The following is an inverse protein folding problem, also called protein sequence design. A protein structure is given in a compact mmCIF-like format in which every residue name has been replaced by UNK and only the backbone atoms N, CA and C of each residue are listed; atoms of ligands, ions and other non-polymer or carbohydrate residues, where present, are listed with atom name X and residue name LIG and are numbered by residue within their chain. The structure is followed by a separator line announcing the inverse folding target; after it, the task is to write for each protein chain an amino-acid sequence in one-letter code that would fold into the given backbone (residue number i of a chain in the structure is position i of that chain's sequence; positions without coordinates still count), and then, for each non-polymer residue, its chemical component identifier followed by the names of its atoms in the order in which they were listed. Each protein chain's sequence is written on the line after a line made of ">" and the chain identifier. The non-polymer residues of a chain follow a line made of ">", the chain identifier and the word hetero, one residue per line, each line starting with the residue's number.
data_IF_852411576257
#
_entry.id   IF_852411576257
#
_cell.length_a   1.000
_cell.length_b   1.000
_cell.length_c   1.000
_cell.angle_alpha   90.00
_cell.angle_beta   90.00
_cell.angle_gamma   90.00
#
_symmetry.space_group_name_H-M   'P 1'
#
loop_
_entity.id
_entity.type
_entity.pdbx_description
1 polymer ?
#
# COMPACT_ATOMS: atom_id res chain seq x y z
N UNK A 1 -1.55 12.48 12.84
CA UNK A 1 -2.70 12.71 12.20
C UNK A 1 -2.67 10.97 11.30
N UNK A 2 -3.81 10.03 11.57
CA UNK A 2 -4.04 9.03 10.92
C UNK A 2 -4.99 9.17 9.66
N UNK A 3 -4.40 8.77 8.00
CA UNK A 3 -5.12 9.29 7.22
C UNK A 3 -5.28 7.58 6.38
N UNK A 4 -5.73 7.78 5.25
CA UNK A 4 -5.92 6.69 4.21
C UNK A 4 -6.36 5.23 4.29
N UNK A 5 -7.69 5.52 5.23
CA UNK A 5 -8.56 4.07 5.64
C UNK A 5 -9.28 3.59 4.93
N UNK A 6 -9.00 3.41 3.27
CA UNK A 6 -9.39 2.92 2.08
C UNK A 6 -9.65 1.51 1.94
N UNK A 7 -8.62 0.56 2.94
CA UNK A 7 -8.02 -0.37 3.08
C UNK A 7 -8.71 -1.28 4.24
N UNK A 8 -9.32 -0.37 5.10
CA UNK A 8 -9.90 -0.63 5.96
C UNK A 8 -11.31 -0.47 5.90
N UNK A 9 -12.08 0.25 4.95
CA UNK A 9 -13.22 -0.33 4.36
C UNK A 9 -13.50 -1.75 3.31
N UNK A 10 -12.58 -2.19 3.05
CA UNK A 10 -12.69 -3.43 2.72
C UNK A 10 -12.03 -4.87 3.23
N UNK A 11 -12.62 -4.63 4.64
CA UNK A 11 -12.50 -5.82 5.71
C UNK A 11 -13.68 -6.56 5.70
N UNK A 12 -13.83 -7.79 5.47
CA UNK A 12 -15.12 -8.19 4.72
C UNK A 12 -15.99 -8.32 3.52
N UNK A 13 -14.46 -7.26 2.67
CA UNK A 13 -15.16 -7.49 0.92
C UNK A 13 -14.10 -8.10 0.37
N UNK A 14 -14.39 -8.17 -1.37
CA UNK A 14 -13.69 -8.24 -1.98
C UNK A 14 -11.77 -7.75 -2.10
N UNK A 15 -10.94 -7.95 -2.35
CA UNK A 15 -9.66 -7.57 -2.01
C UNK A 15 -9.59 -7.35 -0.65
N UNK A 16 -9.50 -7.72 0.19
CA UNK A 16 -9.43 -7.87 1.30
C UNK A 16 -8.03 -8.95 1.70
N UNK A 17 -7.16 -8.51 2.78
CA UNK A 17 -6.07 -9.10 3.06
C UNK A 17 -5.88 -9.49 4.19
N UNK A 18 -6.23 -10.45 4.98
CA UNK A 18 -5.46 -10.64 6.09
C UNK A 18 -4.23 -10.60 6.40
N UNK A 19 -3.30 -10.69 5.80
CA UNK A 19 -1.76 -10.33 5.88
C UNK A 19 -1.15 -9.25 5.86
N UNK A 20 -2.51 -8.14 6.08
CA UNK A 20 -2.57 -6.41 6.05
C UNK A 20 -3.42 -6.15 7.49
N UNK A 21 -3.35 -6.76 8.41
CA UNK A 21 -3.69 -6.62 9.47
C UNK A 21 -3.16 -5.29 10.77
N UNK A 22 -3.57 -4.86 11.35
CA UNK A 22 -3.24 -3.35 12.35
C UNK A 22 -2.15 -3.93 13.42
N UNK A 23 -2.28 -5.16 13.88
CA UNK A 23 -1.18 -5.38 14.40
C UNK A 23 -0.10 -5.49 13.85
N UNK A 24 0.28 -6.15 12.56
CA UNK A 24 1.49 -6.34 11.73
C UNK A 24 1.46 -4.51 11.15
N UNK A 25 0.80 -3.83 10.64
CA UNK A 25 1.12 -2.60 10.30
C UNK A 25 1.67 -1.73 11.39
N UNK A 26 1.13 -1.85 12.61
CA UNK A 26 1.48 -0.81 13.81
C UNK A 26 3.76 -1.49 14.26
N UNK A 27 3.25 -3.17 14.32
CA UNK A 27 4.54 -3.21 14.98
C UNK A 27 5.73 -3.04 13.79
N UNK A 28 5.40 -3.15 12.58
CA UNK A 28 6.39 -3.00 11.78
C UNK A 28 6.57 -1.52 11.87
N UNK A 29 5.70 -0.21 11.85
CA UNK A 29 5.75 0.99 11.83
C UNK A 29 6.63 1.80 12.83
N UNK A 30 6.43 1.25 14.53
CA UNK A 30 6.78 1.31 14.98
C UNK A 30 8.48 1.33 15.12
N UNK A 31 8.71 -0.25 14.80
CA UNK A 31 9.72 -0.72 14.69
C UNK A 31 10.79 0.49 13.08
N UNK A 32 10.02 0.90 12.27
CA UNK A 32 11.19 1.39 10.98
C UNK A 32 11.17 2.89 11.82
N UNK A 33 10.46 3.43 12.24
CA UNK A 33 10.25 4.98 13.00
C UNK A 33 11.56 4.69 13.63
N UNK A 34 11.79 3.74 14.62
CA UNK A 34 13.05 3.56 16.13
C UNK A 34 14.41 3.46 15.32
N UNK A 35 14.51 1.81 14.24
CA UNK A 35 15.50 1.71 14.21
C UNK A 35 15.64 2.11 12.34
N UNK A 36 14.79 3.43 11.89
CA UNK A 36 15.27 3.40 10.60
C UNK A 36 15.61 2.33 9.50
N UNK A 37 15.43 1.38 9.52
CA UNK A 37 15.37 -0.17 9.07
C UNK A 37 13.88 -0.60 8.14
N UNK A 38 13.92 -0.44 7.47
CA UNK A 38 12.70 -0.72 6.36
C UNK A 38 12.45 -1.90 5.67
N UNK A 39 13.85 -2.61 5.63
CA UNK A 39 13.97 -3.85 4.77
C UNK A 39 13.34 -5.05 4.62
N UNK A 40 12.57 -5.03 6.21
CA UNK A 40 11.51 -6.32 6.22
C UNK A 40 10.30 -6.02 5.59
N UNK A 41 9.86 -4.69 5.35
CA UNK A 41 9.25 -4.59 4.45
C UNK A 41 8.78 -4.87 2.61
N UNK A 42 10.41 -4.31 2.40
CA UNK A 42 10.61 -5.74 1.01
C UNK A 42 9.88 -7.13 0.51
N UNK A 43 9.81 -7.73 2.13
CA UNK A 43 8.88 -9.10 1.75
C UNK A 43 7.49 -8.64 2.13
N UNK A 44 6.94 -9.78 1.07
CA UNK A 44 5.23 -9.41 0.67
C UNK A 44 4.61 -9.96 2.13
N UNK A 45 3.83 -9.18 2.11
CA UNK A 45 2.82 -9.02 3.08
C UNK A 45 2.45 -10.56 3.69
N UNK A 46 2.31 -11.22 3.12
CA UNK A 46 1.91 -12.83 3.34
C UNK A 46 3.47 -13.45 4.00
N UNK A 47 4.06 -13.03 3.87
CA UNK A 47 5.45 -13.85 3.92
C UNK A 47 6.35 -13.09 5.15
N UNK A 48 5.63 -11.64 5.50
CA UNK A 48 6.41 -11.27 6.56
C UNK A 48 6.13 -12.03 8.16
N UNK A 49 6.95 -12.06 8.70
CA UNK A 49 7.53 -12.69 10.10
C UNK A 49 7.22 -11.11 11.01
N UNK A 50 6.51 -11.32 11.91
CA UNK A 50 6.20 -10.87 12.77
C UNK A 50 7.38 -10.85 14.02
N UNK A 51 7.70 -12.18 14.08
CA UNK A 51 8.21 -12.34 15.57
C UNK A 51 9.97 -11.64 15.55
N UNK A 52 10.08 -11.93 14.64
CA UNK A 52 11.57 -11.02 14.38
C UNK A 52 11.72 -9.47 14.83
N UNK A 53 10.23 -9.05 14.88
CA UNK A 53 10.26 -7.61 15.56
C UNK A 53 10.04 -7.79 16.68
N UNK A 54 8.88 -8.66 17.26
CA UNK A 54 8.66 -8.84 18.12
C UNK A 54 9.97 -9.16 19.73
N UNK A 55 10.39 -10.27 19.35
CA UNK A 55 11.52 -10.83 20.04
C UNK A 55 13.15 -10.25 19.52
N UNK A 56 13.45 -9.87 18.64
CA UNK A 56 14.87 -9.02 18.24
C UNK A 56 14.98 -7.75 19.47
N UNK A 57 16.21 -7.49 19.56
CA UNK A 57 16.41 -6.16 20.06
C UNK A 57 16.52 -5.26 19.13
N UNK A 58 15.36 -4.12 19.32
CA UNK A 58 16.12 -2.78 18.62
C UNK A 58 16.98 -2.08 18.73
N UNK A 59 17.37 -1.47 17.39
CA UNK A 59 19.05 -1.19 17.56
C UNK A 59 18.07 0.62 17.19
N UNK A 60 18.31 1.46 17.78
CA UNK A 60 17.46 2.78 18.10
C UNK A 60 18.90 3.55 17.13
N UNK A 61 18.24 4.11 15.44
CA UNK A 61 19.02 5.27 14.73
C UNK A 61 19.61 5.97 15.38
N UNK A 62 21.08 6.59 15.65
CA UNK A 62 21.55 7.81 15.92
C UNK A 62 20.56 9.09 15.80
N UNK A 63 19.82 9.57 14.86
CA UNK A 63 18.86 10.60 14.44
C UNK A 63 17.79 10.12 14.84
N UNK A 64 17.37 9.44 15.62
CA UNK A 64 16.12 9.52 16.33
C UNK A 64 16.07 9.96 17.40
N UNK A 65 15.24 11.04 17.78
CA UNK A 65 15.13 11.65 18.47
C UNK A 65 13.97 10.87 19.55
N UNK A 66 13.49 9.89 20.62
CA UNK A 66 12.81 9.79 21.59
C UNK A 66 12.91 10.27 22.82
N UNK A 67 11.89 10.69 23.25
CA UNK A 67 11.12 11.27 24.66
C UNK A 67 11.20 10.56 25.69
N UNK A 68 11.66 8.92 25.35
CA UNK A 68 11.44 8.19 26.26
C UNK A 68 12.58 6.75 25.96
N UNK A 69 12.68 6.10 26.99
CA UNK A 69 13.75 4.57 26.11
C UNK A 69 12.86 3.63 25.20
N UNK A 70 13.24 2.67 24.38
CA UNK A 70 13.23 1.86 23.75
C UNK A 70 12.22 0.66 24.11
N UNK A 71 12.29 0.47 25.67
CA UNK A 71 11.87 -0.55 26.17
C UNK A 71 10.42 0.02 26.54
N UNK A 72 10.08 1.34 27.00
CA UNK A 72 8.82 1.96 27.50
C UNK A 72 7.85 1.40 26.07
N UNK A 73 8.49 2.01 25.15
CA UNK A 73 7.23 1.87 23.78
C UNK A 73 7.08 0.44 23.16
N UNK A 74 8.42 -0.61 23.81
CA UNK A 74 8.02 -1.94 23.26
C UNK A 74 7.29 -2.97 24.30
N UNK A 75 7.00 -1.80 25.38
CA UNK A 75 6.03 -2.92 26.65
C UNK A 75 4.98 -1.83 26.38
N UNK A 76 4.69 -0.25 25.82
CA UNK A 76 3.06 -0.01 25.26
C UNK A 76 3.05 -0.78 24.06
N UNK A 77 3.56 -1.48 23.61
CA UNK A 77 3.01 -1.83 22.31
C UNK A 77 2.88 -3.15 22.75
N UNK A 78 3.83 -4.02 23.26
CA UNK A 78 3.14 -5.48 23.45
C UNK A 78 1.87 -6.04 23.91
N UNK A 79 1.98 -4.88 25.10
CA UNK A 79 0.43 -4.99 26.21
C UNK A 79 -0.56 -4.04 24.70
N UNK A 80 -0.64 -3.43 24.10
CA UNK A 80 -1.76 -3.56 22.84
C UNK A 80 -2.06 -4.53 21.99
N UNK A 81 -0.82 -5.07 22.03
CA UNK A 81 -0.86 -6.29 20.52
C UNK A 81 -1.42 -7.44 21.65
N UNK A 82 -0.69 -7.77 22.53
CA UNK A 82 -2.09 -8.78 23.52
C UNK A 82 -3.21 -8.47 23.93
N UNK A 83 -3.75 -7.46 23.90
CA UNK A 83 -4.84 -6.69 24.15
C UNK A 83 -5.55 -6.74 22.78
N UNK A 84 -5.03 -6.55 21.70
CA UNK A 84 -6.03 -6.36 20.17
C UNK A 84 -5.91 -8.13 19.81
N UNK A 85 -4.93 -8.92 20.17
CA UNK A 85 -5.49 -10.55 19.34
C UNK A 85 -6.25 -10.61 20.55
N UNK A 86 -6.76 -10.73 21.87
CA UNK A 86 -7.63 -11.24 22.77
C UNK A 86 -9.20 -10.69 22.50
N UNK A 87 -8.48 -9.29 22.48
CA UNK A 87 -10.11 -8.63 22.29
C UNK A 87 -10.73 -9.07 20.85
N UNK A 88 -12.24 -8.75 20.57
CA UNK A 88 -13.14 -9.04 19.31
C UNK A 88 -12.43 -8.30 18.41
N UNK A 89 -12.55 -9.54 16.83
CA UNK A 89 -11.58 -9.53 15.86
C UNK A 89 -12.91 -8.97 15.39
N UNK A 90 -12.21 -7.67 14.16
CA UNK A 90 -13.52 -7.10 13.24
C UNK A 90 -13.16 -7.67 12.07
N UNK A 91 -14.29 -8.81 11.60
CA UNK A 91 -14.46 -9.25 10.51
C UNK A 91 -14.77 -8.57 9.39
N UNK A 92 -15.95 -7.92 9.81
CA UNK A 92 -16.20 -6.63 8.88
C UNK A 92 -16.32 -5.20 9.16
N UNK A 93 -15.71 -4.39 8.00
CA UNK A 93 -15.72 -2.87 8.47
C UNK A 93 -16.87 -2.27 9.45
N UNK A 94 -17.77 -3.05 9.44
CA UNK A 94 -19.44 -2.67 9.70
C UNK A 94 -19.03 -3.05 11.80
N UNK A 95 -18.31 -3.77 11.99
CA UNK A 95 -17.95 -4.38 13.08
C UNK A 95 -17.30 -3.42 13.97
N UNK A 96 -16.91 -1.77 13.62
CA UNK A 96 -16.19 -1.08 13.94
C UNK A 96 -17.18 -0.24 15.11
N UNK A 97 -17.06 0.47 15.81
CA UNK A 97 -18.33 1.33 16.90
C UNK A 97 -18.69 2.68 15.88
N UNK A 98 -17.47 3.00 15.36
CA UNK A 98 -18.09 4.30 14.20
C UNK A 98 -17.45 4.25 12.74
N UNK A 99 -18.01 3.16 12.36
CA UNK A 99 -17.76 2.20 10.92
C UNK A 99 -17.85 4.04 10.34
N UNK A 100 -17.12 3.57 9.08
CA UNK A 100 -17.47 4.67 7.69
C UNK A 100 -18.56 4.34 6.45
N UNK A 101 -19.44 4.99 6.71
CA UNK A 101 -20.36 4.93 5.80
C UNK A 101 -19.93 5.14 4.03
N UNK A 102 -19.09 4.66 3.69
CA UNK A 102 -18.66 4.51 2.49
C UNK A 102 -19.60 4.96 0.97
N UNK A 103 -19.98 6.10 0.34
CA UNK A 103 -20.43 6.09 -0.38
C UNK A 103 -20.17 5.01 -1.31
N UNK A 104 -21.42 4.37 -2.09
CA UNK A 104 -21.05 3.64 -3.42
C UNK A 104 -20.51 4.20 -4.43
N UNK A 105 -19.20 3.13 -4.85
CA UNK A 105 -18.35 3.93 -5.80
C UNK A 105 -19.28 3.55 -6.87
N UNK A 106 -19.70 5.20 -7.88
CA UNK A 106 -20.37 4.78 -8.81
C UNK A 106 -20.14 4.42 -10.13
N UNK A 107 -20.78 3.33 -10.66
CA UNK A 107 -20.62 2.77 -12.15
C UNK A 107 -19.49 3.28 -12.68
N UNK A 108 -18.51 3.29 -13.45
CA UNK A 108 -17.87 3.77 -14.69
C UNK A 108 -18.49 3.48 -15.92
N UNK A 109 -18.53 4.02 -16.90
CA UNK A 109 -18.99 3.40 -18.04
C UNK A 109 -18.40 2.06 -18.63
N UNK A 110 -18.82 1.49 -19.99
CA UNK A 110 -17.96 -0.06 -20.32
C UNK A 110 -17.44 0.58 -21.16
N UNK A 111 -16.16 0.02 -20.81
CA UNK A 111 -15.10 -0.06 -21.52
C UNK A 111 -14.88 -1.17 -22.42
N UNK A 112 -14.29 -1.17 -23.87
CA UNK A 112 -13.76 -1.25 -24.87
C UNK A 112 -12.20 -2.09 -24.10
N UNK A 113 -11.79 -3.22 -23.84
CA UNK A 113 -10.29 -3.32 -23.21
C UNK A 113 -9.88 -4.54 -23.51
N UNK A 114 -8.49 -4.45 -23.61
CA UNK A 114 -7.93 -5.51 -24.90
C UNK A 114 -7.17 -6.40 -23.36
N UNK A 115 -7.56 -7.50 -22.93
CA UNK A 115 -7.24 -8.35 -22.26
C UNK A 115 -6.20 -9.42 -22.91
N UNK A 116 -4.56 -9.59 -22.15
CA UNK A 116 -3.62 -10.34 -22.54
C UNK A 116 -3.99 -11.71 -21.71
N UNK A 117 -4.33 -12.59 -22.35
CA UNK A 117 -4.70 -13.97 -21.56
C UNK A 117 -3.46 -14.84 -21.80
N UNK A 118 -3.11 -15.61 -21.40
CA UNK A 118 -1.64 -16.88 -21.72
C UNK A 118 -2.00 -17.63 -23.46
N UNK A 119 -1.15 -17.37 -24.05
CA UNK A 119 -1.65 -17.51 -25.06
C UNK A 119 -3.09 -17.27 -26.59
N UNK A 120 -3.19 -15.74 -25.59
CA UNK A 120 -4.98 -15.30 -25.73
C UNK A 120 -4.91 -13.68 -25.79
N UNK A 121 -4.96 -13.10 -27.15
CA UNK A 121 -5.73 -11.82 -27.02
C UNK A 121 -6.87 -11.71 -27.43
N UNK A 122 -7.98 -11.27 -26.41
CA UNK A 122 -8.77 -11.04 -26.56
C UNK A 122 -9.67 -9.20 -26.29
N UNK A 123 -10.49 -8.93 -27.18
CA UNK A 123 -11.52 -7.48 -26.59
C UNK A 123 -12.51 -7.98 -26.20
N UNK A 124 -12.19 -7.47 -24.81
CA UNK A 124 -13.84 -7.90 -23.72
C UNK A 124 -14.43 -5.96 -23.54
N UNK A 125 -15.72 -6.21 -23.27
CA UNK A 125 -16.27 -4.73 -23.02
C UNK A 125 -16.64 -5.23 -21.17
N UNK A 126 -15.86 -4.69 -20.59
CA UNK A 126 -16.06 -4.44 -19.09
C UNK A 126 -15.94 -2.89 -18.09
N UNK A 127 -16.77 -2.97 -17.09
CA UNK A 127 -16.24 -2.02 -16.27
C UNK A 127 -14.82 -2.11 -15.91
N UNK A 128 -14.37 -0.77 -15.97
CA UNK A 128 -12.64 -0.30 -15.57
C UNK A 128 -13.09 0.83 -14.44
N UNK A 129 -12.80 0.20 -13.15
CA UNK A 129 -12.76 1.01 -11.58
C UNK A 129 -11.36 1.99 -12.02
N UNK A 130 -10.50 2.08 -12.66
CA UNK A 130 -9.26 2.45 -12.46
C UNK A 130 -8.80 2.93 -14.13
N UNK A 131 -8.29 4.37 -14.29
CA UNK A 131 -8.31 4.56 -15.62
C UNK A 131 -6.72 5.33 -15.23
N UNK A 132 -6.08 4.89 -15.93
CA UNK A 132 -4.24 6.06 -16.50
C UNK A 132 -4.75 7.24 -16.81
N UNK A 133 -4.14 7.93 -16.07
CA UNK A 133 -4.38 9.44 -16.13
C UNK A 133 -3.49 9.91 -17.88
N UNK A 134 -2.77 9.10 -18.17
CA UNK A 134 -1.86 9.11 -19.62
C UNK A 134 -2.91 8.33 -20.66
N UNK A 135 -3.47 7.27 -20.62
CA UNK A 135 -4.49 6.97 -21.23
C UNK A 135 -5.79 7.54 -21.83
N UNK A 136 -6.31 8.19 -20.78
CA UNK A 136 -7.35 9.19 -20.79
C UNK A 136 -7.06 10.74 -21.36
N UNK A 137 -5.73 11.09 -21.09
CA UNK A 137 -4.98 12.58 -21.74
C UNK A 137 -4.71 11.73 -23.09
N UNK A 138 -4.35 10.78 -24.11
CA UNK A 138 -4.07 10.39 -25.28
C UNK A 138 -5.40 10.24 -26.10
N UNK A 139 -6.50 9.55 -24.68
CA UNK A 139 -8.36 9.87 -25.73
C UNK A 139 -8.64 10.67 -25.91
N UNK A 140 -7.90 12.46 -25.20
CA UNK A 140 -8.81 13.59 -25.12
C UNK A 140 -9.57 13.58 -24.04
N UNK A 141 -9.70 12.62 -23.41
CA UNK A 141 -10.82 12.48 -21.94
C UNK A 141 -10.62 13.64 -21.02
N UNK A 142 -11.84 14.38 -19.91
CA UNK A 142 -11.26 15.05 -19.40
C UNK A 142 -10.52 14.09 -18.57
N UNK A 143 -9.44 15.20 -17.84
CA UNK A 143 -8.67 14.38 -16.50
C UNK A 143 -8.63 15.63 -15.33
N UNK A 144 -8.47 14.98 -14.16
CA UNK A 144 -7.91 16.11 -13.21
C UNK A 144 -6.80 17.08 -12.87
N UNK A 145 -6.51 17.60 -13.00
CA UNK A 145 -5.01 18.54 -12.77
C UNK A 145 -4.89 18.26 -11.58
N UNK A 146 -3.93 17.46 -11.58
CA UNK A 146 -3.59 17.66 -9.74
C UNK A 146 -3.02 19.24 -9.63
N UNK A 147 -2.96 19.70 -8.44
CA UNK A 147 -2.64 20.66 -7.97
C UNK A 147 -0.80 20.92 -7.34
N UNK A 148 -0.70 19.81 -7.53
CA UNK A 148 0.72 19.38 -6.59
C UNK A 148 1.89 18.50 -8.16
N UNK A 149 2.97 18.90 -8.01
CA UNK A 149 3.44 18.03 -9.29
C UNK A 149 3.98 17.04 -8.97
N UNK A 150 4.44 16.12 -9.46
CA UNK A 150 4.55 14.77 -9.29
C UNK A 150 6.08 14.46 -8.41
N UNK A 151 5.93 14.07 -7.37
CA UNK A 151 7.27 13.95 -6.05
C UNK A 151 8.26 13.67 -6.72
N UNK A 152 8.72 12.82 -8.11
CA UNK A 152 9.79 12.46 -8.98
C UNK A 152 9.81 12.94 -10.06
N UNK A 153 9.42 14.50 -10.14
CA UNK A 153 10.14 15.28 -10.99
C UNK A 153 11.11 16.25 -10.56
N UNK A 154 12.68 15.74 -10.52
CA UNK A 154 13.30 16.65 -10.53
C UNK A 154 13.44 17.14 -11.71
N UNK A 155 14.02 18.77 -11.75
CA UNK A 155 13.97 19.39 -12.55
C UNK A 155 15.23 19.28 -13.00
N UNK A 156 15.34 18.41 -14.59
CA UNK A 156 17.19 17.75 -15.15
C UNK A 156 17.13 16.71 -14.95
N UNK A 157 16.17 15.96 -15.34
CA UNK A 157 16.28 14.54 -15.56
C UNK A 157 16.10 14.31 -17.12
N UNK A 158 16.46 13.84 -17.80
CA UNK A 158 16.75 13.94 -19.42
C UNK A 158 14.96 12.63 -19.83
N UNK A 159 14.20 13.98 -20.04
CA UNK A 159 12.91 13.43 -20.61
C UNK A 159 13.31 12.86 -22.15
N UNK A 160 12.89 11.53 -21.93
CA UNK A 160 13.70 10.36 -23.28
C UNK A 160 14.15 9.43 -23.11
N UNK A 161 13.61 8.58 -22.58
CA UNK A 161 14.49 7.38 -22.90
C UNK A 161 13.74 7.16 -24.27
N UNK A 162 14.48 7.13 -25.05
CA UNK A 162 14.24 6.65 -27.01
C UNK A 162 14.32 5.05 -26.62
N UNK A 163 13.55 4.19 -26.99
CA UNK A 163 14.02 3.01 -27.19
C UNK A 163 14.65 2.76 -27.87
N UNK A 164 15.67 2.89 -28.41
CA UNK A 164 17.01 2.89 -29.44
C UNK A 164 17.25 1.26 -29.36
N UNK A 165 16.65 0.13 -30.36
CA UNK A 165 16.71 -1.08 -30.39
C UNK A 165 18.38 -1.38 -30.13
N UNK A 166 19.23 -2.57 -29.73
CA UNK A 166 20.26 -2.95 -30.33
C UNK A 166 20.26 -4.46 -30.00
N UNK A 167 19.81 -5.27 -31.15
CA UNK A 167 20.14 -6.37 -31.51
C UNK A 167 21.43 -6.33 -31.61
N UNK A 168 22.19 -7.00 -30.65
CA UNK A 168 23.67 -7.54 -31.09
C UNK A 168 23.26 -9.24 -30.40
N UNK A 169 23.93 -10.46 -31.52
CA UNK A 169 24.21 -11.18 -31.12
C UNK A 169 25.73 -11.11 -31.26
N UNK A 170 26.10 -11.87 -30.10
CA UNK A 170 27.28 -13.10 -29.80
C UNK A 170 26.57 -13.83 -29.05
N UNK A 171 26.80 -15.23 -28.83
CA UNK A 171 28.09 -15.79 -30.22
C UNK A 171 27.87 -17.90 -29.61
#
# INVERSE_FOLDING_TARGET
>A
MLFDFNFSARIGRPGYSEARNDIKGVLFTLYEIITRDDNLRAIRHQDQDVSVIEYEDWVKHPDVLLDHPISEFRQVLKEWCEKRRAGKQITTYTDAANFLDWPPVPDPPLSEVETHYVGKTVKEVKKLYDWKRNELQEQGKAILNWQRPPQRSQPGAPTGIEGSGFIQQLG
#
